data_IF_992515383415
#
_entry.id   IF_992515383415
#
_cell.length_a   1.000
_cell.length_b   1.000
_cell.length_c   1.000
_cell.angle_alpha   90.00
_cell.angle_beta   90.00
_cell.angle_gamma   90.00
#
_symmetry.space_group_name_H-M   'P 1'
#
loop_
_entity.id
_entity.type
_entity.pdbx_description
1 polymer ?
#
# COMPACT_ATOMS: atom_id res chain seq x y z
N UNK A 1 -14.88 14.23 9.18
CA UNK A 1 -14.87 12.52 9.14
C UNK A 1 -16.12 12.41 9.56
N UNK A 2 -15.93 12.89 10.48
CA UNK A 2 -17.63 12.07 11.50
C UNK A 2 -18.97 12.48 11.16
N UNK A 3 -18.94 14.12 10.19
CA UNK A 3 -20.14 13.96 9.39
C UNK A 3 -20.38 12.91 8.45
N UNK A 4 -19.51 13.08 7.62
CA UNK A 4 -19.45 11.68 6.62
C UNK A 4 -20.43 10.34 7.04
N UNK A 5 -19.58 9.76 8.32
CA UNK A 5 -20.72 8.29 8.76
C UNK A 5 -22.17 9.00 9.63
N UNK A 6 -22.28 9.96 10.00
CA UNK A 6 -23.75 10.31 10.31
C UNK A 6 -24.60 10.40 9.12
N UNK A 7 -23.99 11.28 8.21
CA UNK A 7 -24.81 11.52 6.68
C UNK A 7 -25.26 9.77 6.77
N UNK A 8 -24.36 9.15 6.32
CA UNK A 8 -24.66 7.81 5.53
C UNK A 8 -25.09 7.14 6.67
N UNK A 9 -25.76 7.00 7.84
CA UNK A 9 -26.50 6.34 9.34
C UNK A 9 -27.70 7.08 8.83
N UNK A 10 -27.61 8.45 8.57
CA UNK A 10 -29.24 9.17 8.30
C UNK A 10 -29.59 8.34 7.07
N UNK A 11 -28.72 8.34 6.00
CA UNK A 11 -29.13 8.32 4.65
C UNK A 11 -29.62 6.76 4.87
N UNK A 12 -29.04 5.68 5.63
CA UNK A 12 -29.27 4.23 5.63
C UNK A 12 -30.60 4.35 6.24
N UNK A 13 -30.92 4.88 7.51
CA UNK A 13 -32.12 5.30 8.14
C UNK A 13 -33.33 5.47 7.38
N UNK A 14 -33.03 6.51 6.69
CA UNK A 14 -33.89 7.10 5.65
C UNK A 14 -34.26 6.17 4.33
N UNK A 15 -33.89 4.97 3.87
CA UNK A 15 -34.05 4.10 3.23
C UNK A 15 -34.60 3.51 3.65
N UNK A 16 -34.01 3.07 4.98
CA UNK A 16 -34.92 1.68 6.06
C UNK A 16 -36.40 2.19 6.26
N UNK A 17 -36.45 2.97 6.55
CA UNK A 17 -37.82 3.81 7.15
C UNK A 17 -38.83 4.06 5.93
N UNK A 18 -38.18 4.68 4.98
CA UNK A 18 -38.94 4.87 3.65
C UNK A 18 -39.69 3.30 3.27
N UNK A 19 -38.53 2.32 3.16
CA UNK A 19 -38.65 1.19 2.86
C UNK A 19 -39.80 0.40 3.78
N UNK A 20 -39.86 0.58 4.82
CA UNK A 20 -40.91 0.43 6.17
C UNK A 20 -41.64 0.75 5.71
N UNK A 21 -42.44 2.01 5.70
CA UNK A 21 -43.39 2.75 5.10
C UNK A 21 -44.04 2.29 3.81
N UNK A 22 -43.03 1.95 2.85
CA UNK A 22 -43.81 1.46 1.06
C UNK A 22 -44.03 -0.30 1.09
N UNK A 23 -43.17 -0.87 2.28
CA UNK A 23 -43.14 -2.34 2.15
C UNK A 23 -43.95 -2.61 3.69
N UNK A 24 -45.14 -1.69 3.48
CA UNK A 24 -45.92 -2.28 5.22
C UNK A 24 -46.63 -3.47 4.91
N UNK A 25 -46.59 -4.36 3.28
CA UNK A 25 -47.65 -5.61 3.01
C UNK A 25 -46.78 -6.61 4.25
N UNK A 26 -47.86 -7.56 4.28
CA UNK A 26 -47.76 -8.56 5.17
C UNK A 26 -47.46 -9.62 4.24
N UNK A 27 -46.52 -10.44 4.34
CA UNK A 27 -46.27 -11.78 3.07
C UNK A 27 -46.17 -12.40 3.87
N UNK A 28 -46.82 -13.89 3.15
CA UNK A 28 -46.84 -15.21 3.91
C UNK A 28 -46.26 -16.05 3.42
N UNK A 29 -45.15 -16.43 4.68
CA UNK A 29 -44.42 -17.83 4.48
C UNK A 29 -44.84 -19.12 4.16
N UNK A 30 -45.14 -19.57 3.23
CA UNK A 30 -45.32 -20.92 3.37
C UNK A 30 -44.64 -22.00 3.68
N UNK A 31 -45.12 -22.60 4.60
CA UNK A 31 -43.89 -23.86 5.13
C UNK A 31 -44.60 -24.81 4.53
N UNK A 32 -43.31 -25.96 4.85
CA UNK A 32 -44.01 -27.75 4.24
C UNK A 32 -45.26 -28.33 5.07
N UNK A 33 -45.84 -27.79 5.67
CA UNK A 33 -47.02 -28.89 6.51
C UNK A 33 -48.31 -28.05 6.73
N UNK A 34 -48.12 -26.91 5.62
CA UNK A 34 -49.44 -25.94 5.57
C UNK A 34 -49.25 -24.76 6.55
N UNK A 35 -48.69 -24.79 7.33
CA UNK A 35 -48.14 -23.47 8.55
C UNK A 35 -47.95 -22.36 7.85
N UNK A 36 -48.21 -21.23 7.41
CA UNK A 36 -48.08 -19.99 7.41
C UNK A 36 -47.73 -18.95 8.69
N UNK A 37 -46.71 -18.50 8.18
CA UNK A 37 -46.13 -17.35 8.48
C UNK A 37 -46.50 -15.81 8.27
N UNK A 38 -47.33 -15.19 8.41
CA UNK A 38 -47.25 -13.65 8.46
C UNK A 38 -45.85 -13.13 8.88
N UNK A 39 -44.99 -12.27 7.95
CA UNK A 39 -44.05 -11.54 8.36
C UNK A 39 -44.42 -10.12 7.54
N UNK A 40 -44.52 -8.86 8.08
CA UNK A 40 -44.24 -8.04 7.11
C UNK A 40 -42.79 -7.98 6.03
N UNK A 41 -43.05 -7.35 4.63
CA UNK A 41 -41.94 -7.81 3.77
C UNK A 41 -40.48 -7.02 4.21
N UNK A 42 -40.59 -6.00 5.01
CA UNK A 42 -39.64 -5.35 5.71
C UNK A 42 -38.52 -6.13 6.57
N UNK A 43 -39.40 -7.05 7.55
CA UNK A 43 -38.81 -7.69 8.75
C UNK A 43 -37.48 -8.96 7.72
N UNK A 44 -38.09 -9.69 6.15
CA UNK A 44 -37.63 -10.36 5.50
C UNK A 44 -36.50 -9.69 5.10
N UNK A 45 -36.25 -8.33 4.07
CA UNK A 45 -35.26 -7.96 3.47
C UNK A 45 -34.82 -7.17 4.70
N UNK A 46 -34.84 -6.32 5.42
CA UNK A 46 -33.44 -6.39 7.06
C UNK A 46 -32.82 -7.55 7.49
N UNK A 47 -33.58 -8.50 7.54
CA UNK A 47 -32.81 -10.00 8.04
C UNK A 47 -31.81 -10.40 7.25
N UNK A 48 -32.61 -10.57 5.47
CA UNK A 48 -31.45 -11.24 4.63
C UNK A 48 -30.00 -9.78 4.19
N UNK A 49 -30.23 -8.70 4.62
CA UNK A 49 -29.53 -7.45 4.09
C UNK A 49 -28.70 -7.44 5.44
N UNK A 50 -28.84 -7.76 6.72
CA UNK A 50 -28.14 -7.90 8.05
C UNK A 50 -27.51 -9.37 7.83
N UNK A 51 -28.25 -10.48 7.35
CA UNK A 51 -27.02 -11.80 7.31
C UNK A 51 -26.10 -11.55 6.16
N UNK A 52 -26.37 -10.41 4.99
CA UNK A 52 -25.29 -10.31 3.62
C UNK A 52 -24.03 -9.76 4.34
N UNK A 53 -24.35 -8.41 5.11
CA UNK A 53 -23.26 -7.42 5.67
C UNK A 53 -22.65 -8.30 6.68
N UNK A 54 -23.14 -9.30 7.67
CA UNK A 54 -22.73 -10.12 8.47
C UNK A 54 -21.64 -10.77 7.49
N UNK A 55 -22.08 -11.57 6.68
CA UNK A 55 -20.96 -12.44 5.60
C UNK A 55 -20.43 -11.76 4.80
N UNK A 56 -20.82 -10.16 4.31
CA UNK A 56 -19.37 -9.83 3.95
C UNK A 56 -18.18 -9.10 4.55
N UNK A 57 -18.71 -8.73 5.90
CA UNK A 57 -17.81 -8.41 6.93
C UNK A 57 -16.97 -9.85 6.95
N UNK A 58 -17.37 -10.97 7.36
CA UNK A 58 -17.16 -12.04 7.66
C UNK A 58 -15.93 -12.49 6.47
N UNK A 59 -16.07 -12.32 5.00
CA UNK A 59 -15.68 -12.35 4.09
C UNK A 59 -14.30 -11.72 4.22
N UNK A 60 -14.61 -10.46 4.50
CA UNK A 60 -13.23 -9.10 4.57
C UNK A 60 -12.10 -9.57 5.82
N UNK A 61 -12.87 -10.52 7.01
CA UNK A 61 -11.56 -10.84 8.19
C UNK A 61 -10.61 -11.78 7.66
N UNK A 62 -10.71 -12.89 6.86
CA UNK A 62 -9.80 -13.73 6.60
C UNK A 62 -8.54 -13.32 5.50
N UNK A 63 -8.76 -12.04 4.83
CA UNK A 63 -7.98 -11.36 4.01
C UNK A 63 -6.77 -9.84 4.59
N UNK A 64 -7.98 -9.75 5.46
CA UNK A 64 -7.27 -8.50 6.56
C UNK A 64 -5.83 -9.36 7.38
N UNK A 65 -6.19 -10.67 7.99
CA UNK A 65 -5.75 -11.67 8.85
C UNK A 65 -3.80 -11.94 8.01
N UNK A 66 -4.12 -12.56 6.81
CA UNK A 66 -3.24 -12.76 5.54
C UNK A 66 -1.87 -11.36 5.51
N UNK A 67 -3.06 -9.96 5.32
CA UNK A 67 -2.30 -9.11 5.28
C UNK A 67 -1.29 -8.57 6.17
N UNK A 68 -1.92 -8.58 7.83
CA UNK A 68 -0.97 -8.55 8.55
C UNK A 68 -0.13 -9.38 9.26
N UNK A 69 -0.33 -10.75 8.66
CA UNK A 69 1.03 -12.14 9.02
C UNK A 69 1.56 -11.35 8.10
N UNK A 70 1.62 -11.02 6.69
CA UNK A 70 2.76 -10.81 5.54
C UNK A 70 3.57 -9.57 5.91
N UNK A 71 2.78 -8.70 7.03
CA UNK A 71 3.14 -7.31 7.09
C UNK A 71 4.35 -7.53 8.54
N UNK A 72 4.22 -8.84 9.05
CA UNK A 72 4.93 -9.05 10.51
C UNK A 72 6.21 -9.99 9.52
N UNK A 73 6.22 -10.78 8.49
CA UNK A 73 7.11 -11.17 7.97
C UNK A 73 7.98 -10.32 7.44
N UNK A 74 7.38 -9.33 6.62
CA UNK A 74 7.98 -8.43 5.95
C UNK A 74 9.26 -7.64 6.72
N UNK A 75 8.31 -7.21 7.69
CA UNK A 75 9.44 -6.57 8.98
C UNK A 75 10.56 -7.19 9.54
N UNK A 76 10.28 -8.30 10.01
CA UNK A 76 11.55 -9.35 10.26
C UNK A 76 12.46 -9.28 9.05
N UNK A 77 12.47 -9.21 7.88
CA UNK A 77 13.43 -9.37 6.76
C UNK A 77 13.80 -7.92 6.19
N UNK A 78 13.73 -6.67 6.88
CA UNK A 78 14.02 -5.13 6.80
C UNK A 78 15.77 -5.16 7.24
N UNK A 79 16.49 -5.36 6.41
CA UNK A 79 17.98 -5.52 7.35
C UNK A 79 17.98 -4.03 7.91
N UNK A 80 19.08 -3.72 8.88
CA UNK A 80 19.56 -2.72 9.59
C UNK A 80 20.04 -1.16 8.58
N UNK A 81 19.45 -0.36 8.45
CA UNK A 81 19.93 0.64 7.66
C UNK A 81 21.30 0.58 8.01
N UNK A 82 22.01 0.57 6.98
CA UNK A 82 23.81 0.70 7.33
C UNK A 82 23.61 1.83 7.65
N UNK A 83 24.12 2.28 8.80
CA UNK A 83 24.86 3.64 9.26
C UNK A 83 25.88 4.30 7.65
N UNK A 84 25.79 5.64 7.67
CA UNK A 84 26.54 6.53 6.91
C UNK A 84 28.18 5.91 7.43
N UNK A 85 28.93 5.49 6.82
CA UNK A 85 30.56 5.21 6.68
C UNK A 85 31.31 6.60 6.12
N UNK A 86 31.32 7.83 7.24
CA UNK A 86 31.93 8.59 6.78
C UNK A 86 33.41 8.59 6.51
N UNK A 87 33.74 8.69 5.18
CA UNK A 87 35.04 8.39 5.30
C UNK A 87 35.10 9.71 5.41
N UNK A 88 36.20 10.36 6.61
CA UNK A 88 36.85 11.20 7.19
C UNK A 88 37.85 11.84 5.94
N UNK A 89 37.79 12.97 5.66
CA UNK A 89 39.12 13.42 4.93
C UNK A 89 39.88 13.71 5.62
N UNK A 90 41.33 13.84 5.63
CA UNK A 90 42.21 13.40 6.48
C UNK A 90 43.90 13.26 6.09
N UNK A 91 44.07 14.78 5.01
CA UNK A 91 45.46 15.06 4.38
C UNK A 91 46.02 16.34 5.67
N UNK A 92 46.91 16.48 6.84
CA UNK A 92 48.23 17.37 6.09
C UNK A 92 49.25 16.24 6.40
N UNK A 93 50.46 16.24 6.26
CA UNK A 93 51.91 16.92 6.03
C UNK A 93 52.66 16.61 6.96
N UNK A 94 53.68 16.23 6.73
CA UNK A 94 55.15 16.44 6.68
C UNK A 94 55.93 16.05 8.23
N UNK A 95 57.04 15.56 8.33
CA UNK A 95 58.55 16.29 7.24
C UNK A 95 59.28 14.80 7.30
N UNK A 96 60.51 15.05 6.55
CA UNK A 96 61.83 14.11 6.77
C UNK A 96 62.05 12.98 5.36
N UNK A 97 62.47 13.72 4.41
CA UNK A 97 63.99 14.29 3.74
C UNK A 97 65.14 13.21 4.74
N UNK A 98 65.75 12.17 3.53
CA UNK A 98 66.72 12.83 2.33
C UNK A 98 66.66 11.11 1.64
N UNK A 99 67.59 11.44 0.34
CA UNK A 99 67.89 12.31 -1.34
C UNK A 99 67.95 11.40 -2.12
N UNK A 100 68.47 11.27 -3.41
CA UNK A 100 68.63 10.84 -4.37
C UNK A 100 68.43 9.33 -4.45
N UNK A 101 67.43 9.11 -5.82
CA UNK A 101 68.51 8.89 -7.27
C UNK A 101 66.80 9.12 -8.21
N UNK A 102 68.32 9.70 -9.39
CA UNK A 102 67.38 10.48 -11.27
C UNK A 102 66.62 9.32 -11.64
N UNK A 103 66.51 10.02 -12.86
CA UNK A 103 65.08 10.53 -12.98
C UNK A 103 64.23 9.94 -13.94
N UNK A 104 62.94 10.22 -14.66
CA UNK A 104 61.72 9.90 -14.65
C UNK A 104 62.19 9.89 -16.74
N UNK A 105 62.76 8.97 -17.94
CA UNK A 105 63.22 9.56 -19.07
C UNK A 105 61.73 8.48 -19.71
N UNK A 106 60.63 9.20 -20.53
CA UNK A 106 59.68 9.30 -21.32
C UNK A 106 60.11 9.96 -23.01
N UNK A 107 60.51 9.48 -24.09
CA UNK A 107 60.85 9.89 -25.17
C UNK A 107 59.82 10.32 -25.87
N UNK A 108 59.86 11.96 -26.05
CA UNK A 108 58.61 12.00 -26.98
C UNK A 108 59.72 12.59 -28.26
N UNK A 109 59.09 12.04 -29.51
CA UNK A 109 59.48 12.17 -30.88
C UNK A 109 59.20 13.64 -31.43
N UNK A 110 60.47 14.46 -32.24
CA UNK A 110 60.07 15.29 -32.87
C UNK A 110 59.15 15.68 -34.27
N UNK A 111 58.89 16.08 -34.72
CA UNK A 111 58.29 16.31 -36.17
C UNK A 111 57.31 15.29 -36.82
N UNK A 112 55.69 15.49 -36.56
CA UNK A 112 54.97 15.45 -37.52
C UNK A 112 53.84 16.72 -37.75
N UNK A 113 54.37 17.44 -39.70
CA UNK A 113 53.19 18.28 -39.25
C UNK A 113 51.88 18.44 -39.41
N UNK A 114 51.25 19.35 -38.50
CA UNK A 114 49.74 19.49 -38.89
C UNK A 114 49.97 19.73 -40.25
N UNK A 115 48.52 18.74 -41.16
CA UNK A 115 46.89 19.48 -42.02
C UNK A 115 45.87 18.91 -41.92
N UNK A 116 45.14 19.55 -41.70
CA UNK A 116 43.68 19.49 -42.57
C UNK A 116 43.00 19.21 -42.00
N UNK A 117 41.56 19.51 -41.52
CA UNK A 117 40.14 19.21 -42.16
C UNK A 117 39.53 19.37 -43.61
N UNK A 118 38.86 19.07 -44.21
CA UNK A 118 37.29 18.65 -43.84
C UNK A 118 36.82 17.37 -44.35
N UNK A 119 35.89 17.28 -43.31
CA UNK A 119 34.26 16.84 -44.41
C UNK A 119 34.33 15.60 -45.44
N UNK A 120 33.36 14.52 -45.26
CA UNK A 120 32.30 14.33 -46.28
C UNK A 120 31.33 13.09 -45.32
#
# INVERSE_FOLDING_TARGET
MRTLNWLFRALLFFILFAFALNNQHVVQLKWFMGYQWEAPMVFIVLGMFALGCVAGVLAMVPSWWRHRRDARHRAHLQPEPQAPVQSGKGTPTAAGTDAATLPVELPFPPDMPAPRKPAR
#
